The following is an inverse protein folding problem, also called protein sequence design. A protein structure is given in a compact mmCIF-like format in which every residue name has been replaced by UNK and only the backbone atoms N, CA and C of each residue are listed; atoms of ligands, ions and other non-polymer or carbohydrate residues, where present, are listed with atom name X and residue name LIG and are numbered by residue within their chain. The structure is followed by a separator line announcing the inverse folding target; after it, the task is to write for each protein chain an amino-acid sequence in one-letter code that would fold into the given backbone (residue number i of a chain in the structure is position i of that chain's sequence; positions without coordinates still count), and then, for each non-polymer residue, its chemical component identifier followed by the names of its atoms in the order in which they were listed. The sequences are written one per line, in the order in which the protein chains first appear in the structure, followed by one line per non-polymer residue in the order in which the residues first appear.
data_IF_555432152080
#
_entry.id   IF_555432152080
#
_cell.length_a   1.000
_cell.length_b   1.000
_cell.length_c   1.000
_cell.angle_alpha   90.00
_cell.angle_beta   90.00
_cell.angle_gamma   90.00
#
_symmetry.space_group_name_H-M   'P 1'
#
loop_
_entity.id
_entity.type
_entity.pdbx_description
1 polymer ?
#
# COMPACT_ATOMS: atom_id res chain seq x y z
N UNK A 1 -8.09 -30.10 -10.48
CA UNK A 1 -9.40 -29.60 -10.84
C UNK A 1 -9.82 -28.40 -9.29
N UNK A 2 -9.55 -29.98 -8.16
CA UNK A 2 -10.18 -29.41 -6.66
C UNK A 2 -8.49 -28.79 -6.02
N UNK A 3 -7.53 -28.88 -6.20
CA UNK A 3 -6.34 -28.27 -5.77
C UNK A 3 -6.50 -26.72 -6.28
N UNK A 4 -6.53 -26.29 -7.57
CA UNK A 4 -6.66 -24.84 -7.98
C UNK A 4 -7.81 -24.37 -7.03
N UNK A 5 -9.18 -24.94 -6.82
CA UNK A 5 -10.00 -24.01 -6.35
C UNK A 5 -9.34 -23.94 -4.83
N UNK A 6 -9.08 -24.82 -3.85
CA UNK A 6 -8.62 -24.81 -2.86
C UNK A 6 -6.88 -23.72 -2.40
N UNK A 7 -6.32 -23.66 -3.43
CA UNK A 7 -5.31 -22.74 -3.65
C UNK A 7 -5.86 -21.45 -4.05
N UNK A 8 -6.75 -21.46 -4.80
CA UNK A 8 -7.85 -20.17 -4.88
C UNK A 8 -8.17 -19.27 -4.05
N UNK A 9 -8.91 -20.14 -3.07
CA UNK A 9 -9.76 -20.16 -1.89
C UNK A 9 -8.74 -19.38 -0.69
N UNK A 10 -7.52 -20.25 -0.53
CA UNK A 10 -6.39 -19.98 0.46
C UNK A 10 -5.98 -18.29 0.15
N UNK A 11 -5.65 -18.38 -1.17
CA UNK A 11 -4.94 -17.33 -1.50
C UNK A 11 -5.81 -15.74 -1.16
N UNK A 12 -7.35 -16.17 -1.60
CA UNK A 12 -7.99 -14.81 -1.19
C UNK A 12 -8.42 -14.54 0.22
N UNK A 13 -8.23 -15.80 0.49
CA UNK A 13 -8.02 -15.55 2.47
C UNK A 13 -7.06 -15.00 2.68
N UNK A 14 -6.31 -15.28 2.51
CA UNK A 14 -4.55 -14.49 2.68
C UNK A 14 -4.51 -13.26 2.08
N UNK A 15 -5.06 -12.58 0.65
CA UNK A 15 -5.02 -11.41 0.62
C UNK A 15 -5.91 -10.37 1.06
N UNK A 16 -7.29 -11.19 1.69
CA UNK A 16 -8.11 -10.28 2.70
C UNK A 16 -7.14 -9.89 3.75
N UNK A 17 -6.91 -10.76 4.44
CA UNK A 17 -5.63 -10.27 5.52
C UNK A 17 -4.45 -9.33 5.31
N UNK A 18 -3.85 -9.38 4.16
CA UNK A 18 -3.00 -8.49 3.74
C UNK A 18 -3.84 -6.96 3.57
N UNK A 19 -4.87 -7.15 2.90
CA UNK A 19 -5.89 -6.34 3.11
C UNK A 19 -5.93 -5.44 4.63
N UNK A 20 -6.43 -6.28 5.27
CA UNK A 20 -6.65 -5.77 6.91
C UNK A 20 -5.62 -5.19 7.25
N UNK A 21 -4.58 -5.83 7.26
CA UNK A 21 -3.15 -5.73 7.54
C UNK A 21 -2.33 -4.04 7.34
N UNK A 22 -3.10 -3.40 6.30
CA UNK A 22 -2.56 -2.60 5.56
C UNK A 22 -3.47 -1.21 6.14
N UNK A 23 -3.72 -0.94 7.24
CA UNK A 23 -3.86 0.00 7.90
C UNK A 23 -5.86 -0.15 7.75
N UNK A 24 -6.35 -1.09 8.35
CA UNK A 24 -8.06 -1.38 8.12
C UNK A 24 -8.24 -0.25 8.77
N UNK A 25 -9.77 -0.36 9.16
CA UNK A 25 -10.36 0.31 10.24
C UNK A 25 -10.66 -0.52 11.78
N UNK A 26 -10.54 -2.00 11.23
CA UNK A 26 -11.33 -3.20 11.87
C UNK A 26 -9.44 -2.99 13.03
N UNK A 27 -8.82 -2.39 12.10
CA UNK A 27 -6.83 -2.53 13.37
C UNK A 27 -7.22 -1.80 14.30
N UNK A 28 -8.30 -0.21 13.78
CA UNK A 28 -8.10 0.72 15.08
C UNK A 28 -9.15 0.67 15.62
N UNK A 29 -9.74 -0.36 15.79
CA UNK A 29 -10.75 -0.32 16.87
C UNK A 29 -10.86 -1.07 18.15
N UNK A 30 -10.52 -0.22 19.26
CA UNK A 30 -10.33 -0.54 20.58
C UNK A 30 -10.88 -1.79 21.26
N UNK A 31 -12.14 -1.77 20.51
CA UNK A 31 -12.54 -3.01 20.84
C UNK A 31 -12.59 -4.53 20.60
N UNK A 32 -11.24 -4.40 19.55
CA UNK A 32 -10.61 -5.37 18.46
C UNK A 32 -9.19 -5.63 19.12
N UNK A 33 -8.59 -5.29 19.94
CA UNK A 33 -7.35 -5.34 20.13
C UNK A 33 -6.59 -6.89 19.64
N UNK A 34 -7.50 -7.92 20.03
CA UNK A 34 -7.02 -9.30 19.36
C UNK A 34 -7.00 -9.62 17.98
N UNK A 35 -7.55 -8.53 17.34
CA UNK A 35 -7.95 -8.95 16.06
C UNK A 35 -6.29 -9.35 15.07
N UNK A 36 -5.09 -8.47 15.64
CA UNK A 36 -3.91 -8.42 14.96
C UNK A 36 -3.57 -9.48 14.82
N UNK A 37 -3.37 -9.85 16.37
CA UNK A 37 -2.73 -11.46 16.66
C UNK A 37 -3.70 -12.48 16.14
N UNK A 38 -5.09 -12.56 15.98
CA UNK A 38 -5.45 -13.55 15.10
C UNK A 38 -5.19 -13.37 13.30
N UNK A 39 -5.49 -12.34 13.06
CA UNK A 39 -4.89 -12.28 11.85
C UNK A 39 -3.68 -12.70 11.44
N UNK A 40 -2.81 -12.65 12.48
CA UNK A 40 -1.28 -12.89 12.09
C UNK A 40 -1.18 -14.72 12.08
N UNK A 41 -1.91 -15.04 13.02
CA UNK A 41 -1.76 -16.52 13.24
C UNK A 41 -2.94 -17.24 11.97
N UNK A 42 -3.55 -16.85 11.32
CA UNK A 42 -4.28 -17.06 10.23
C UNK A 42 -3.43 -17.17 8.98
N UNK A 43 -2.96 -15.59 9.37
CA UNK A 43 -2.11 -15.33 7.82
C UNK A 43 -1.14 -16.51 8.10
N UNK A 44 -0.41 -17.48 8.81
CA UNK A 44 0.77 -17.91 9.03
C UNK A 44 0.38 -19.22 8.59
N UNK A 45 -1.05 -19.83 9.26
CA UNK A 45 -1.69 -21.37 9.20
C UNK A 45 -2.78 -21.42 7.33
N UNK A 46 -2.91 -20.07 6.85
CA UNK A 46 -3.24 -20.30 5.70
C UNK A 46 -2.39 -20.15 4.71
N UNK A 47 -1.47 -19.45 4.83
CA UNK A 47 0.42 -19.77 4.12
C UNK A 47 0.77 -20.81 3.95
N UNK A 48 0.81 -21.86 5.18
CA UNK A 48 1.42 -23.19 5.42
C UNK A 48 0.55 -23.92 4.86
N UNK A 49 -1.18 -23.51 4.59
CA UNK A 49 -1.55 -25.00 3.96
C UNK A 49 -2.17 -24.29 2.39
N UNK A 50 -1.27 -23.07 1.95
CA UNK A 50 -1.15 -22.47 0.49
C UNK A 50 0.19 -23.23 0.20
N UNK A 51 1.20 -23.29 0.44
CA UNK A 51 2.71 -23.93 0.26
C UNK A 51 2.24 -25.37 0.20
N UNK A 52 1.67 -25.92 0.99
CA UNK A 52 1.35 -27.73 1.14
C UNK A 52 0.58 -28.24 -0.04
N UNK A 53 -0.49 -27.29 -0.20
CA UNK A 53 -1.26 -27.78 -1.20
C UNK A 53 -0.74 -27.68 -2.87
N UNK A 54 0.36 -26.57 -2.61
CA UNK A 54 1.42 -26.29 -3.74
C UNK A 54 2.59 -26.66 -4.13
N UNK A 55 3.56 -27.37 -2.86
CA UNK A 55 4.61 -27.44 -2.73
C UNK A 55 5.63 -27.84 -4.06
N UNK A 56 4.68 -29.11 -4.37
CA UNK A 56 5.24 -29.40 -5.73
C UNK A 56 5.38 -28.60 -7.43
N UNK A 57 4.91 -27.85 -7.13
CA UNK A 57 4.62 -26.26 -7.87
C UNK A 57 6.06 -24.99 -7.60
N UNK A 58 6.49 -25.23 -6.66
CA UNK A 58 7.41 -24.19 -6.49
C UNK A 58 8.95 -24.52 -7.39
N UNK A 59 9.15 -22.98 -8.64
CA UNK A 59 10.28 -23.29 -8.91
C UNK A 59 11.02 -23.25 -9.04
N UNK A 60 12.20 -22.68 -7.82
CA UNK A 60 13.30 -22.77 -7.59
C UNK A 60 13.30 -23.49 -6.03
N UNK A 61 12.73 -24.55 -5.66
CA UNK A 61 12.62 -24.55 -3.98
C UNK A 61 14.58 -24.21 -2.90
N UNK A 62 15.26 -24.58 -4.09
CA UNK A 62 17.18 -24.88 -2.77
C UNK A 62 16.82 -23.08 -2.90
N UNK A 63 16.50 -22.31 -4.18
CA UNK A 63 16.91 -20.43 -4.00
C UNK A 63 15.84 -20.00 -3.35
N UNK A 64 14.75 -20.88 -3.10
CA UNK A 64 13.86 -20.20 -1.57
C UNK A 64 14.15 -20.61 -0.03
N UNK A 65 14.94 -21.90 -0.05
CA UNK A 65 15.40 -22.13 1.03
C UNK A 65 16.00 -21.46 1.17
N UNK A 66 17.93 -21.01 0.06
CA UNK A 66 18.53 -20.20 0.75
C UNK A 66 18.50 -18.72 0.93
N UNK A 67 17.45 -18.36 0.76
CA UNK A 67 16.85 -16.87 0.33
C UNK A 67 16.25 -16.69 1.94
N UNK A 68 15.31 -17.79 2.41
CA UNK A 68 14.85 -18.26 3.50
C UNK A 68 15.97 -18.01 4.59
N UNK A 69 17.29 -18.91 4.29
CA UNK A 69 18.10 -18.65 5.91
C UNK A 69 19.00 -17.23 5.26
N UNK A 70 19.28 -17.00 4.56
CA UNK A 70 19.61 -15.36 4.34
C UNK A 70 19.48 -14.50 5.00
N UNK A 71 17.94 -14.29 4.45
CA UNK A 71 16.81 -13.12 5.26
C UNK A 71 16.63 -13.73 7.01
N UNK A 72 17.07 -14.95 6.99
CA UNK A 72 16.89 -15.13 8.86
C UNK A 72 18.28 -14.83 9.28
N UNK A 73 19.15 -15.48 9.06
CA UNK A 73 20.70 -14.62 9.35
C UNK A 73 20.64 -13.44 9.40
N UNK A 74 19.86 -12.35 7.95
CA UNK A 74 20.35 -11.05 8.41
C UNK A 74 19.87 -10.35 9.13
N UNK A 75 18.69 -11.09 9.38
CA UNK A 75 18.26 -9.99 10.83
C UNK A 75 17.97 -11.11 11.71
N UNK A 76 18.32 -11.62 12.19
CA UNK A 76 19.16 -12.19 13.36
C UNK A 76 20.46 -11.69 13.83
N UNK A 77 21.31 -11.50 12.84
CA UNK A 77 22.79 -10.56 13.11
C UNK A 77 21.81 -9.16 13.69
N UNK A 78 20.84 -8.32 12.71
CA UNK A 78 20.54 -7.40 13.31
C UNK A 78 20.04 -6.79 14.69
N UNK A 79 19.32 -8.19 14.87
CA UNK A 79 18.36 -8.07 16.52
C UNK A 79 19.32 -8.26 17.71
N UNK A 80 20.26 -8.99 17.67
CA UNK A 80 21.55 -9.44 18.39
C UNK A 80 22.19 -8.14 18.32
N UNK A 81 22.29 -7.16 17.75
CA UNK A 81 22.44 -5.53 18.30
C UNK A 81 21.57 -4.28 18.13
N UNK A 82 20.45 -4.90 18.24
CA UNK A 82 19.02 -3.66 18.05
C UNK A 82 17.96 -4.79 18.68
N UNK A 83 17.90 -5.15 19.87
CA UNK A 83 16.34 -5.99 20.61
C UNK A 83 16.00 -4.90 20.95
N UNK A 84 15.39 -3.85 20.39
CA UNK A 84 14.14 -3.18 20.51
C UNK A 84 12.65 -3.98 20.18
N UNK A 85 11.68 -3.77 20.52
CA UNK A 85 10.59 -4.42 20.09
C UNK A 85 10.39 -5.71 19.68
N UNK A 86 11.79 -6.36 20.19
CA UNK A 86 12.07 -7.80 19.60
C UNK A 86 10.64 -8.99 19.41
N UNK A 87 9.82 -8.97 20.12
CA UNK A 87 8.46 -9.61 20.23
C UNK A 87 7.49 -9.69 18.55
N UNK A 88 7.53 -7.99 18.04
CA UNK A 88 6.79 -7.26 16.90
C UNK A 88 7.59 -7.57 15.33
N UNK A 89 9.41 -7.52 15.98
CA UNK A 89 10.23 -8.05 15.01
C UNK A 89 10.37 -9.61 14.91
N UNK A 90 10.54 -10.24 15.47
CA UNK A 90 10.72 -11.71 15.13
C UNK A 90 9.10 -11.88 14.55
N UNK A 91 7.95 -11.67 15.01
CA UNK A 91 6.56 -11.62 13.89
C UNK A 91 7.04 -11.35 12.71
N UNK A 92 7.70 -9.63 12.56
CA UNK A 92 7.42 -9.29 11.09
C UNK A 92 8.59 -10.19 10.10
N UNK A 93 9.93 -10.94 10.97
CA UNK A 93 10.57 -12.02 10.34
C UNK A 93 10.28 -12.96 9.36
N UNK A 94 8.85 -13.53 10.79
CA UNK A 94 7.91 -14.65 10.54
C UNK A 94 7.12 -14.46 9.35
N UNK A 95 6.88 -13.58 9.02
CA UNK A 95 6.27 -12.90 7.99
C UNK A 95 6.74 -12.94 6.67
N UNK A 96 7.73 -12.29 6.35
CA UNK A 96 9.14 -12.31 5.74
C UNK A 96 9.14 -13.62 5.11
N UNK A 97 9.37 -14.11 5.98
CA UNK A 97 9.81 -15.68 5.77
C UNK A 97 8.95 -16.49 4.57
N UNK A 98 8.05 -16.66 5.58
CA UNK A 98 6.39 -17.02 4.69
C UNK A 98 6.18 -16.56 3.30
N UNK A 99 6.05 -15.27 3.27
CA UNK A 99 6.10 -14.20 2.33
C UNK A 99 6.94 -15.07 0.76
N UNK A 100 8.36 -15.16 1.24
CA UNK A 100 9.40 -15.67 0.65
C UNK A 100 9.09 -16.90 -0.38
N UNK A 101 8.28 -18.22 0.79
CA UNK A 101 7.63 -19.13 -0.14
C UNK A 101 6.07 -18.93 -1.01
N UNK A 102 5.16 -18.16 -0.27
CA UNK A 102 4.05 -17.96 -0.50
C UNK A 102 3.79 -17.15 -2.34
N UNK A 103 5.13 -15.92 -2.01
CA UNK A 103 5.04 -15.65 -3.54
C UNK A 103 5.65 -16.42 -4.88
N UNK A 104 6.29 -17.77 -4.46
CA UNK A 104 6.83 -18.66 -5.65
C UNK A 104 5.28 -19.42 -5.97
N UNK A 105 4.34 -19.35 -5.63
CA UNK A 105 2.77 -19.67 -5.65
C UNK A 105 2.46 -19.29 -7.39
N UNK A 106 2.69 -20.02 -8.30
CA UNK A 106 2.37 -19.30 -9.63
C UNK A 106 0.58 -18.60 -9.97
N UNK A 107 0.50 -17.45 -10.01
CA UNK A 107 -1.19 -16.94 -10.25
C UNK A 107 -1.18 -17.69 -11.98
N UNK A 108 -2.18 -16.69 -12.69
CA UNK A 108 -1.64 -16.18 -14.23
C UNK A 108 -0.48 -15.47 -14.99
N UNK A 109 -0.53 -14.24 -14.50
CA UNK A 109 0.46 -13.15 -14.41
C UNK A 109 1.24 -12.80 -13.42
N UNK A 110 0.85 -13.17 -12.26
CA UNK A 110 1.42 -12.70 -11.09
C UNK A 110 1.29 -14.04 -10.21
N UNK A 111 2.52 -13.87 -9.29
CA UNK A 111 2.50 -14.40 -8.11
C UNK A 111 0.70 -15.00 -7.86
N UNK A 112 -0.16 -15.67 -6.97
CA UNK A 112 -1.63 -15.97 -6.68
C UNK A 112 -1.90 -14.74 -5.65
N UNK A 113 -1.09 -14.81 -4.47
CA UNK A 113 -1.70 -14.23 -3.74
C UNK A 113 -1.65 -12.14 -3.93
N UNK A 114 -0.99 -11.74 -5.16
CA UNK A 114 -1.18 -10.69 -5.56
C UNK A 114 -2.31 -10.73 -6.42
N UNK A 115 -2.29 -11.45 -7.33
CA UNK A 115 -3.45 -11.52 -8.01
C UNK A 115 -5.51 -11.61 -7.31
N UNK A 116 -5.00 -12.28 -6.52
CA UNK A 116 -6.17 -12.16 -5.39
C UNK A 116 -6.26 -11.10 -4.57
N UNK A 117 -5.22 -10.37 -4.26
CA UNK A 117 -5.41 -9.18 -3.95
C UNK A 117 -5.84 -8.19 -4.39
N UNK A 118 -5.33 -7.52 -5.66
CA UNK A 118 -5.68 -7.09 -6.81
C UNK A 118 -7.41 -7.32 -7.24
N UNK A 119 -7.58 -8.83 -6.94
CA UNK A 119 -9.15 -8.84 -7.37
C UNK A 119 -9.74 -8.46 -6.20
N UNK A 120 -9.63 -8.50 -5.08
CA UNK A 120 -10.03 -8.19 -3.94
C UNK A 120 -10.47 -6.61 -3.69
N UNK A 121 -9.36 -5.83 -4.30
CA UNK A 121 -9.28 -4.42 -4.17
C UNK A 121 -10.15 -3.77 -5.23
N UNK A 122 -9.97 -4.58 -6.36
CA UNK A 122 -11.29 -4.01 -7.49
C UNK A 122 -12.53 -4.19 -6.48
N UNK A 123 -12.99 -5.67 -5.93
CA UNK A 123 -14.67 -5.90 -5.14
C UNK A 123 -14.61 -4.64 -4.42
N UNK A 124 -13.61 -4.43 -3.41
CA UNK A 124 -14.26 -3.18 -2.69
C UNK A 124 -14.02 -2.05 -3.26
N UNK A 125 -13.21 -1.54 -4.39
CA UNK A 125 -13.39 -0.35 -5.15
C UNK A 125 -14.63 0.28 -5.67
N UNK A 126 -15.40 -1.37 -6.24
CA UNK A 126 -16.78 -1.00 -7.17
C UNK A 126 -17.73 -1.24 -5.53
N UNK A 127 -17.42 -1.86 -4.84
CA UNK A 127 -18.18 -1.35 -3.49
C UNK A 127 -18.65 -0.18 -2.64
N UNK A 128 -17.06 0.31 -2.48
CA UNK A 128 -16.90 1.91 -2.27
C UNK A 128 -17.49 2.96 -2.70
N UNK A 129 -17.21 3.14 -4.39
CA UNK A 129 -17.45 4.21 -4.76
C UNK A 129 -19.44 3.96 -5.30
N UNK A 130 -19.91 2.63 -4.76
CA UNK A 130 -21.51 2.53 -4.88
C UNK A 130 -21.80 2.93 -3.20
N UNK A 131 -21.25 2.60 -2.37
CA UNK A 131 -21.42 3.13 -1.20
C UNK A 131 -21.56 4.64 -0.64
N UNK A 132 -20.12 5.01 -0.92
CA UNK A 132 -20.01 6.12 -0.68
C UNK A 132 -20.75 7.40 -1.91
N UNK A 133 -21.21 6.97 -2.99
CA UNK A 133 -22.20 7.53 -3.38
C UNK A 133 -23.51 8.02 -2.99
N UNK A 134 -24.34 6.64 -2.88
CA UNK A 134 -25.60 6.50 -1.82
C UNK A 134 -25.75 6.71 -0.40
N UNK A 135 -24.62 6.36 0.59
CA UNK A 135 -23.82 6.62 1.54
C UNK A 135 -23.89 8.16 2.49
N UNK A 136 -22.77 8.89 1.64
CA UNK A 136 -21.91 9.44 1.55
C UNK A 136 -22.66 11.02 1.56
N UNK A 137 -22.62 11.09 -0.52
CA UNK A 137 -23.24 11.84 -1.19
C UNK A 137 -24.83 12.26 -1.16
N UNK A 138 -25.25 11.14 -1.27
CA UNK A 138 -26.67 11.02 -1.39
C UNK A 138 -27.69 11.28 -0.18
N UNK A 139 -26.61 9.87 0.68
CA UNK A 139 -27.31 10.17 2.09
C UNK A 139 -28.50 9.25 1.69
N UNK A 140 -29.15 8.78 0.99
CA UNK A 140 -29.99 7.41 0.47
C UNK A 140 -30.16 6.66 1.52
N UNK A 141 -28.95 6.44 2.17
CA UNK A 141 -28.99 4.99 3.40
C UNK A 141 -27.93 5.74 4.54
N UNK A 142 -28.56 5.65 5.46
CA UNK A 142 -28.51 6.10 6.81
C UNK A 142 -27.49 5.33 7.45
N UNK A 143 -26.26 5.47 8.41
CA UNK A 143 -25.18 5.33 9.38
C UNK A 143 -26.40 3.98 10.00
N UNK A 144 -25.58 2.50 9.76
CA UNK A 144 -26.00 1.87 10.62
C UNK A 144 -25.94 1.53 11.99
N UNK A 145 -24.62 2.73 12.49
CA UNK A 145 -24.16 2.69 13.49
C UNK A 145 -23.15 3.60 13.62
N UNK A 146 -22.25 3.23 14.68
CA UNK A 146 -20.93 4.13 14.73
C UNK A 146 -20.06 2.85 15.58
N UNK A 147 -18.53 3.18 15.54
CA UNK A 147 -17.66 2.48 16.25
C UNK A 147 -16.21 3.11 16.57
N UNK A 148 -16.39 3.02 18.14
CA UNK A 148 -15.33 3.87 18.11
C UNK A 148 -13.65 3.91 17.55
N UNK A 149 -12.60 4.73 17.36
CA UNK A 149 -11.88 4.85 15.66
C UNK A 149 -10.27 5.31 17.38
N UNK A 150 -9.17 4.22 16.93
CA UNK A 150 -8.33 4.89 17.66
C UNK A 150 -7.36 5.57 16.64
N UNK A 151 -7.30 5.91 15.73
CA UNK A 151 -6.23 6.39 14.52
C UNK A 151 -6.22 7.68 14.49
N UNK A 152 -7.34 8.41 14.72
CA UNK A 152 -7.60 10.20 15.11
C UNK A 152 -7.15 10.01 16.66
N UNK A 153 -7.46 9.13 17.60
CA UNK A 153 -7.14 9.41 19.07
C UNK A 153 -6.14 10.51 19.84
N UNK A 154 -6.96 11.31 20.47
CA UNK A 154 -6.05 12.61 21.40
C UNK A 154 -6.21 12.34 22.77
N UNK A 155 -4.65 12.51 23.18
CA UNK A 155 -4.66 11.85 24.56
C UNK A 155 -5.53 10.48 25.00
N UNK A 156 -5.23 9.76 24.48
CA UNK A 156 -5.58 8.52 24.36
C UNK A 156 -7.48 8.28 24.42
N UNK A 157 -8.21 9.44 23.98
CA UNK A 157 -9.38 9.40 23.88
C UNK A 157 -10.10 9.31 22.85
N UNK A 158 -10.72 8.19 22.16
CA UNK A 158 -11.06 7.65 20.89
C UNK A 158 -11.94 8.46 20.26
N UNK A 159 -12.14 8.37 19.01
CA UNK A 159 -13.22 8.97 18.34
C UNK A 159 -14.30 8.20 17.96
N UNK A 160 -15.95 8.32 17.76
CA UNK A 160 -16.73 7.56 16.93
C UNK A 160 -16.66 8.22 15.83
N UNK A 161 -16.53 6.78 14.73
CA UNK A 161 -17.02 7.25 13.07
C UNK A 161 -18.42 6.29 12.73
N UNK A 162 -18.75 6.85 11.84
CA UNK A 162 -20.28 6.12 11.22
C UNK A 162 -19.80 4.91 10.18
N UNK A 163 -20.22 3.28 10.51
CA UNK A 163 -20.39 2.73 10.01
C UNK A 163 -21.55 2.21 8.89
N UNK A 164 -21.30 1.35 8.12
CA UNK A 164 -22.93 0.65 7.26
C UNK A 164 -22.25 -0.49 7.41
N UNK A 165 -22.63 -1.41 8.14
CA UNK A 165 -22.75 -2.65 7.90
C UNK A 165 -21.28 -3.33 8.17
N UNK A 166 -20.72 -2.45 8.34
CA UNK A 166 -18.56 -2.84 9.07
C UNK A 166 -18.23 -3.07 7.31
N UNK A 167 -18.68 -2.70 6.42
CA UNK A 167 -18.08 -2.70 5.24
C UNK A 167 -17.70 -1.45 4.73
N UNK A 168 -18.42 -0.51 5.45
CA UNK A 168 -17.95 0.95 4.81
C UNK A 168 -17.77 2.20 5.66
N UNK A 169 -16.73 2.93 6.02
CA UNK A 169 -17.09 3.79 7.07
C UNK A 169 -16.84 5.23 6.38
N UNK A 170 -17.05 6.37 7.28
CA UNK A 170 -16.77 7.81 7.12
C UNK A 170 -15.78 7.68 7.94
N UNK A 171 -14.24 8.08 7.59
CA UNK A 171 -13.20 8.93 8.83
C UNK A 171 -12.77 9.77 8.36
N UNK A 172 -12.82 10.22 7.00
CA UNK A 172 -12.94 11.85 6.95
C UNK A 172 -13.16 12.71 6.16
N UNK A 173 -13.30 13.79 5.99
CA UNK A 173 -13.95 14.36 5.82
C UNK A 173 -12.98 15.58 5.03
N UNK A 174 -13.63 16.51 3.82
CA UNK A 174 -12.41 17.68 2.78
C UNK A 174 -13.58 18.38 2.70
N UNK A 175 -13.26 20.28 3.11
CA UNK A 175 -13.84 21.39 2.16
C UNK A 175 -13.63 21.97 1.13
N UNK A 176 -14.45 21.83 0.18
CA UNK A 176 -13.97 21.61 -1.12
C UNK A 176 -14.58 23.03 -1.21
N UNK A 177 -13.66 24.19 -2.16
CA UNK A 177 -14.11 25.59 -2.85
C UNK A 177 -15.23 25.37 -3.39
N UNK A 178 -16.56 25.97 -3.30
CA UNK A 178 -18.21 26.26 -3.57
C UNK A 178 -18.81 25.07 -3.76
N UNK A 179 -18.36 23.92 -2.96
CA UNK A 179 -19.62 22.70 -3.02
C UNK A 179 -19.23 22.40 -1.48
N UNK A 180 -18.71 23.07 -0.88
CA UNK A 180 -18.49 22.58 1.01
C UNK A 180 -17.88 21.47 1.60
N UNK A 181 -18.26 20.56 3.00
CA UNK A 181 -17.51 19.67 2.94
C UNK A 181 -18.18 18.81 2.52
N UNK A 182 -17.53 17.52 1.67
CA UNK A 182 -17.27 17.02 1.55
C UNK A 182 -16.80 15.53 2.18
N UNK A 183 -17.64 14.21 2.56
CA UNK A 183 -16.91 12.92 3.08
C UNK A 183 -16.11 12.13 2.06
N UNK A 184 -14.81 11.95 2.34
CA UNK A 184 -13.80 11.47 1.63
C UNK A 184 -14.09 9.73 1.23
N UNK A 185 -14.00 9.41 0.23
CA UNK A 185 -14.09 7.76 0.13
C UNK A 185 -12.75 6.99 1.00
N UNK A 186 -12.92 6.71 2.05
CA UNK A 186 -12.07 5.55 2.72
C UNK A 186 -11.93 4.28 2.94
N UNK A 187 -13.27 4.08 2.18
CA UNK A 187 -13.63 2.83 2.06
C UNK A 187 -13.94 1.93 3.65
N UNK A 188 -12.69 0.72 3.29
CA UNK A 188 -12.53 0.02 4.76
C UNK A 188 -11.21 0.23 5.76
N UNK A 189 -10.39 1.34 5.17
CA UNK A 189 -9.33 2.38 5.58
C UNK A 189 -9.49 3.36 6.27
N UNK A 190 -8.11 3.48 7.12
CA UNK A 190 -8.31 4.33 8.34
C UNK A 190 -8.44 5.89 7.80
N UNK A 191 -8.14 6.21 6.77
CA UNK A 191 -7.77 7.42 5.81
C UNK A 191 -7.43 7.17 4.45
N UNK A 192 -8.04 8.23 4.09
CA UNK A 192 -8.07 8.55 2.21
C UNK A 192 -6.75 8.37 1.83
N UNK A 193 -5.61 8.73 2.36
CA UNK A 193 -4.16 8.26 1.72
C UNK A 193 -3.84 7.03 1.86
N UNK A 194 -4.56 6.28 2.62
CA UNK A 194 -4.76 4.46 2.64
C UNK A 194 -5.24 4.05 2.23
N UNK A 195 -6.37 4.34 1.58
CA UNK A 195 -7.33 3.90 0.82
C UNK A 195 -6.99 3.77 -0.16
N UNK A 196 -6.04 4.95 -1.17
CA UNK A 196 -5.79 5.63 -2.26
C UNK A 196 -4.88 5.05 -2.19
N UNK A 197 -3.68 4.81 -1.54
CA UNK A 197 -2.32 3.56 -1.97
C UNK A 197 -2.97 2.24 -1.74
N UNK A 198 -3.79 1.80 -1.46
CA UNK A 198 -4.12 0.00 -1.70
C UNK A 198 -4.87 -0.06 -3.19
N UNK A 199 -5.72 0.62 -3.46
CA UNK A 199 -6.17 1.27 -5.13
C UNK A 199 -5.43 1.45 -5.85
N UNK A 200 -4.24 2.24 -5.31
CA UNK A 200 -3.25 2.89 -6.07
C UNK A 200 -2.00 1.26 -6.69
N UNK A 201 -2.25 0.31 -5.44
CA UNK A 201 -1.14 -0.80 -5.66
C UNK A 201 -2.04 -2.00 -6.60
N UNK A 202 -3.88 -2.01 -6.03
CA UNK A 202 -4.22 -2.65 -7.23
C UNK A 202 -4.11 -2.01 -8.88
N UNK A 203 -4.45 -1.26 -8.56
CA UNK A 203 -4.38 -0.25 -10.23
C UNK A 203 -2.68 -0.76 -10.96
N UNK A 204 -1.48 -0.69 -10.44
CA UNK A 204 -0.37 -0.76 -10.78
C UNK A 204 -0.61 -2.39 -10.98
N UNK A 205 -0.55 -3.44 -10.38
CA UNK A 205 -0.69 -4.78 -10.37
C UNK A 205 -1.80 -5.08 -11.41
N UNK A 206 -3.14 -4.71 -11.85
CA UNK A 206 -3.99 -4.82 -12.62
C UNK A 206 -3.48 -4.35 -14.14
N UNK A 207 -2.44 -3.48 -14.60
CA UNK A 207 -1.73 -2.64 -15.42
C UNK A 207 -0.57 -3.63 -15.66
N UNK A 208 0.34 -4.19 -14.88
CA UNK A 208 0.74 -5.54 -15.21
C UNK A 208 0.59 -6.22 -15.70
N UNK A 209 -0.53 -6.96 -14.95
CA UNK A 209 -1.36 -8.37 -16.24
C UNK A 209 -1.86 -7.98 -16.81
N UNK A 210 -2.39 -6.86 -17.17
CA UNK A 210 -2.83 -6.65 -18.64
C UNK A 210 -1.53 -6.66 -20.02
N UNK A 211 -0.33 -6.38 -19.39
CA UNK A 211 0.68 -6.48 -20.63
C UNK A 211 0.70 -7.50 -21.62
N UNK A 212 0.04 -8.77 -21.47
CA UNK A 212 -0.14 -9.65 -21.78
C UNK A 212 -1.16 -10.05 -22.47
N UNK A 213 -1.90 -9.07 -22.73
CA UNK A 213 -3.17 -9.04 -23.48
C UNK A 213 -2.70 -8.13 -25.16
N UNK A 214 -3.43 -8.94 -26.00
CA UNK A 214 -3.48 -8.27 -27.02
C UNK A 214 -4.09 -7.38 -27.19
N UNK A 215 -5.02 -6.52 -27.00
CA UNK A 215 -5.91 -5.76 -26.81
C UNK A 215 -5.55 -4.94 -25.71
N UNK A 216 -5.16 -3.81 -25.51
CA UNK A 216 -4.06 -2.80 -25.03
C UNK A 216 -5.10 -1.55 -24.53
N UNK A 217 -6.28 -1.79 -24.01
CA UNK A 217 -7.52 -0.76 -23.64
C UNK A 217 -7.22 -1.15 -21.99
N UNK A 218 -8.38 0.17 -21.64
CA UNK A 218 -7.99 0.08 -20.19
C UNK A 218 -9.02 -0.69 -19.99
N UNK A 219 -9.11 -2.02 -19.04
CA UNK A 219 -10.04 -3.00 -18.50
C UNK A 219 -11.17 -2.37 -17.35
N UNK A 220 -12.67 -2.66 -17.28
CA UNK A 220 -13.25 -2.23 -16.45
C UNK A 220 -12.65 -2.37 -14.98
N UNK A 221 -11.76 -3.20 -14.46
CA UNK A 221 -11.48 -3.31 -13.50
C UNK A 221 -10.42 -1.95 -12.89
N UNK A 222 -9.79 -1.54 -13.84
CA UNK A 222 -8.70 -0.44 -13.89
C UNK A 222 -9.89 0.69 -13.94
N UNK A 223 -10.61 0.94 -14.67
CA UNK A 223 -11.64 2.21 -14.90
C UNK A 223 -12.37 2.28 -13.05
N UNK A 224 -12.58 1.09 -12.56
CA UNK A 224 -13.03 1.04 -11.28
C UNK A 224 -12.41 1.72 -10.19
N UNK A 225 -10.69 1.29 -10.24
CA UNK A 225 -9.89 1.74 -9.45
C UNK A 225 -9.28 3.27 -9.58
N UNK A 226 -9.56 3.83 -10.93
CA UNK A 226 -9.21 5.40 -11.39
C UNK A 226 -10.59 5.54 -10.84
N UNK A 227 -11.79 5.86 -10.67
CA UNK A 227 -12.68 6.23 -10.12
C UNK A 227 -12.96 6.04 -8.61
N UNK A 228 -12.37 5.10 -7.94
CA UNK A 228 -11.94 4.69 -6.40
C UNK A 228 -10.60 5.82 -5.94
N UNK A 229 -9.61 5.70 -6.92
CA UNK A 229 -8.92 6.45 -6.24
C UNK A 229 -9.19 7.99 -6.33
N UNK A 230 -9.41 8.53 -7.69
CA UNK A 230 -10.21 10.10 -7.72
C UNK A 230 -11.29 9.80 -6.41
N UNK A 231 -12.26 9.79 -5.99
CA UNK A 231 -13.04 9.79 -4.63
C UNK A 231 -12.40 9.48 -3.53
N UNK A 232 -11.20 9.30 -3.57
CA UNK A 232 -10.22 9.66 -2.10
C UNK A 232 -10.18 11.04 -2.05
N UNK A 233 -9.56 11.43 -2.81
CA UNK A 233 -9.62 13.24 -2.74
C UNK A 233 -7.85 13.29 -2.52
N UNK A 234 -7.26 12.41 -2.55
CA UNK A 234 -5.65 12.36 -2.23
C UNK A 234 -4.70 12.93 -3.17
N UNK A 235 -4.31 13.59 -2.80
CA UNK A 235 -2.82 14.30 -3.13
C UNK A 235 -1.56 13.07 -3.91
N UNK A 236 -1.66 12.10 -3.60
CA UNK A 236 -0.36 11.35 -3.51
C UNK A 236 -0.98 10.42 -4.45
N UNK A 237 -2.47 9.65 -4.75
CA UNK A 237 -3.07 9.13 -5.66
C UNK A 237 -3.42 9.78 -6.82
N UNK A 238 -3.51 11.19 -6.74
CA UNK A 238 -3.64 12.26 -8.10
C UNK A 238 -2.62 12.37 -8.58
N UNK A 239 -1.37 12.36 -8.00
CA UNK A 239 -0.01 12.42 -8.88
C UNK A 239 0.36 11.24 -9.57
N UNK A 240 0.25 10.05 -8.59
CA UNK A 240 0.65 8.51 -9.49
C UNK A 240 -0.41 8.57 -10.66
N UNK A 241 -1.45 8.79 -10.62
CA UNK A 241 -2.70 8.47 -11.99
C UNK A 241 -1.88 9.66 -13.28
N UNK A 242 -2.14 10.91 -12.68
CA UNK A 242 -1.15 11.67 -13.71
C UNK A 242 0.19 11.14 -14.13
N UNK A 243 1.50 10.84 -13.20
CA UNK A 243 2.55 9.97 -13.38
C UNK A 243 2.15 8.82 -14.67
N UNK A 244 1.45 8.02 -14.18
CA UNK A 244 1.29 6.52 -15.10
C UNK A 244 0.80 7.47 -16.23
N UNK A 245 -0.57 8.18 -16.40
CA UNK A 245 -0.78 8.15 -17.86
C UNK A 245 0.06 9.27 -18.32
N UNK A 246 0.96 10.11 -18.35
CA UNK A 246 1.45 11.02 -18.93
C UNK A 246 3.18 9.71 -19.47
N UNK A 247 3.55 8.72 -18.39
CA UNK A 247 3.97 7.43 -19.17
C UNK A 247 3.37 6.95 -20.54
N UNK A 248 2.60 6.14 -20.39
CA UNK A 248 1.60 5.53 -20.76
C UNK A 248 1.17 6.66 -22.31
N UNK A 249 1.29 7.64 -22.25
CA UNK A 249 1.03 8.80 -23.55
C UNK A 249 2.17 8.75 -24.09
N UNK A 250 3.46 8.68 -23.39
CA UNK A 250 4.62 8.78 -23.95
C UNK A 250 5.12 7.52 -24.62
N UNK A 251 4.79 6.63 -24.26
CA UNK A 251 4.75 5.08 -25.24
C UNK A 251 3.73 4.87 -26.46
N UNK A 252 2.81 5.53 -26.32
CA UNK A 252 1.46 5.65 -27.50
C UNK A 252 2.20 6.46 -28.87
N UNK A 253 1.62 5.54 -30.06
CA UNK A 253 1.61 5.46 -30.90
C UNK A 253 1.49 7.35 -31.63
N UNK A 254 2.48 7.83 -32.07
CA UNK A 254 1.92 9.38 -32.81
C UNK A 254 0.45 9.50 -33.65
N UNK A 255 0.71 8.33 -34.00
CA UNK A 255 -0.86 8.47 -34.82
C UNK A 255 -2.16 8.87 -34.45
N UNK A 256 -2.31 7.84 -32.85
CA UNK A 256 -3.41 8.34 -31.53
C UNK A 256 -3.21 9.46 -31.16
N UNK A 257 -2.35 10.39 -31.31
CA UNK A 257 -1.96 11.50 -29.78
C UNK A 257 -3.01 12.31 -29.99
N UNK A 258 -3.88 12.35 -30.53
CA UNK A 258 -4.88 13.85 -30.07
C UNK A 258 -6.30 13.07 -29.83
N UNK A 259 -6.02 11.74 -29.95
CA UNK A 259 -7.82 10.80 -29.07
C UNK A 259 -7.32 10.69 -28.06
N UNK A 260 -5.95 10.44 -27.34
CA UNK A 260 -5.55 10.22 -26.01
C UNK A 260 -5.51 11.51 -25.37
N UNK A 261 -5.48 12.69 -25.72
CA UNK A 261 -5.68 13.76 -25.13
C UNK A 261 -6.61 14.00 -24.60
N UNK A 262 -7.84 13.42 -25.57
CA UNK A 262 -9.48 13.69 -24.58
C UNK A 262 -9.59 12.63 -23.43
N UNK A 263 -8.72 11.72 -23.65
CA UNK A 263 -9.22 11.07 -22.10
C UNK A 263 -7.80 11.47 -20.47
N UNK A 264 -6.78 12.00 -21.47
CA UNK A 264 -5.80 12.58 -20.62
C UNK A 264 -6.25 13.97 -19.92
N UNK A 265 -6.61 14.42 -20.70
CA UNK A 265 -6.99 16.09 -20.13
C UNK A 265 -7.84 15.96 -19.62
N UNK A 266 -9.47 15.22 -19.37
CA UNK A 266 -10.12 15.63 -17.97
C UNK A 266 -9.49 15.22 -16.58
N UNK A 267 -8.90 14.06 -16.98
CA UNK A 267 -7.74 13.18 -15.68
C UNK A 267 -7.19 14.47 -15.02
N UNK A 268 -6.42 14.69 -16.27
CA UNK A 268 -5.46 16.02 -15.91
C UNK A 268 -5.81 17.44 -15.43
N UNK A 269 -6.62 17.45 -15.58
CA UNK A 269 -7.30 18.81 -15.05
C UNK A 269 -8.32 18.29 -13.62
N UNK A 270 -8.93 17.61 -13.84
CA UNK A 270 -9.35 16.87 -12.05
C UNK A 270 -8.66 17.08 -11.39
N UNK A 271 -7.13 16.25 -11.77
CA UNK A 271 -5.72 15.86 -11.01
C UNK A 271 -5.04 17.61 -10.11
N UNK A 272 -5.06 18.81 -11.38
CA UNK A 272 -4.69 20.09 -11.07
C UNK A 272 -5.60 21.01 -10.67
N UNK A 273 -7.07 20.43 -11.03
CA UNK A 273 -8.14 21.14 -9.76
C UNK A 273 -7.70 20.84 -8.62
N UNK A 274 -7.52 19.42 -8.45
CA UNK A 274 -7.79 18.58 -7.00
C UNK A 274 -6.27 19.38 -6.65
N UNK A 275 -5.49 19.57 -7.08
CA UNK A 275 -3.92 19.93 -6.52
C UNK A 275 -3.81 21.51 -6.18
N UNK A 276 -4.38 22.32 -7.14
CA UNK A 276 -4.79 23.63 -6.97
C UNK A 276 -6.41 23.64 -5.41
N UNK A 277 -7.08 23.36 -5.56
CA UNK A 277 -8.05 23.11 -4.75
C UNK A 277 -7.52 23.02 -3.46
N UNK A 278 -7.05 22.16 -3.76
CA UNK A 278 -5.42 21.04 -2.41
C UNK A 278 -4.87 22.38 -1.89
N UNK A 279 -4.35 23.30 -2.92
CA UNK A 279 -3.40 24.40 -2.60
C UNK A 279 -3.80 26.17 -2.04
N UNK A 280 -5.31 25.77 -2.53
CA UNK A 280 -6.20 26.85 -2.23
C UNK A 280 -7.49 26.73 -0.87
N UNK A 281 -7.12 25.67 -0.43
CA UNK A 281 -7.23 24.84 1.10
C UNK A 281 -5.95 25.74 2.20
N UNK A 282 -4.53 25.53 1.57
CA UNK A 282 -3.24 26.15 2.23
C UNK A 282 -3.24 27.27 2.49
N UNK A 283 -3.95 28.32 1.83
CA UNK A 283 -4.05 29.37 1.85
C UNK A 283 -5.23 29.87 3.04
N UNK A 284 -5.87 29.18 3.45
CA UNK A 284 -7.23 29.66 4.26
C UNK A 284 -7.42 29.03 5.10
N UNK A 285 -6.73 27.92 5.75
CA UNK A 285 -7.40 26.56 6.38
C UNK A 285 -5.93 26.24 7.08
N UNK A 286 -4.71 26.77 6.85
CA UNK A 286 -3.81 26.20 7.38
C UNK A 286 -2.85 24.69 6.88
N UNK A 287 -1.55 25.20 6.45
CA UNK A 287 -0.49 24.62 6.34
C UNK A 287 0.32 22.97 6.84
N UNK A 288 -0.54 22.83 7.69
CA UNK A 288 -0.56 22.00 9.22
C UNK A 288 -0.19 20.66 8.62
N UNK A 289 -1.06 19.86 7.78
CA UNK A 289 -0.30 18.59 7.14
C UNK A 289 0.53 18.94 5.86
N UNK A 290 1.02 19.57 5.44
CA UNK A 290 1.70 19.52 4.25
C UNK A 290 3.22 20.07 5.81
N UNK A 291 3.18 20.92 6.58
CA UNK A 291 4.11 20.69 7.32
C UNK A 291 4.80 19.55 8.04
N UNK A 292 3.84 19.07 8.70
CA UNK A 292 3.54 17.91 8.96
C UNK A 292 4.35 16.57 8.28
N UNK A 293 3.82 16.34 7.34
CA UNK A 293 4.91 15.83 6.33
C UNK A 293 6.47 15.83 6.03
N UNK A 294 6.81 17.51 5.72
CA UNK A 294 8.14 17.58 5.65
C UNK A 294 8.93 17.76 7.08
N UNK A 295 7.98 18.04 8.03
CA UNK A 295 8.74 17.78 9.28
C UNK A 295 8.99 16.10 9.84
N UNK A 296 8.14 15.17 9.06
CA UNK A 296 8.24 13.66 9.39
C UNK A 296 9.63 13.48 8.59
N UNK A 297 10.04 13.80 7.06
CA UNK A 297 10.85 14.06 6.43
C UNK A 297 12.51 14.31 7.42
N UNK A 298 12.16 15.32 7.89
CA UNK A 298 13.14 16.20 8.84
C UNK A 298 13.86 15.02 9.86
N UNK A 299 12.44 14.72 10.38
CA UNK A 299 12.39 14.03 11.51
C UNK A 299 13.23 12.52 11.66
N UNK A 300 12.89 11.83 10.69
CA UNK A 300 13.53 10.58 10.33
C UNK A 300 15.27 10.48 9.66
N UNK A 301 15.46 11.96 9.00
CA UNK A 301 16.77 12.10 8.54
C UNK A 301 17.45 12.62 9.57
N UNK A 302 17.34 12.92 10.94
CA UNK A 302 17.91 13.40 11.82
C UNK A 302 17.80 12.16 12.73
N UNK A 303 16.54 10.92 13.24
CA UNK A 303 17.01 10.32 13.54
C UNK A 303 18.20 9.14 12.92
N UNK A 304 18.22 9.16 11.75
CA UNK A 304 19.09 8.50 10.84
C UNK A 304 20.67 8.65 11.30
N UNK A 305 20.79 10.22 11.00
CA UNK A 305 21.98 10.36 11.15
C UNK A 305 22.44 10.58 12.69
N UNK A 306 21.53 10.23 14.02
CA UNK A 306 22.16 9.84 15.43
C UNK A 306 22.33 8.49 15.50
N UNK A 307 21.67 7.68 14.42
CA UNK A 307 22.06 5.71 14.04
C UNK A 307 22.26 5.07 12.97
N UNK A 308 23.45 5.96 12.20
CA UNK A 308 23.27 5.83 10.76
C UNK A 308 23.61 4.00 10.26
N UNK A 309 23.98 3.53 10.79
CA UNK A 309 24.05 1.90 10.49
C UNK A 309 23.50 0.74 11.09
N UNK A 310 22.51 0.92 12.14
CA UNK A 310 21.57 -0.01 12.86
C UNK A 310 20.46 0.62 12.73
N UNK A 311 20.23 2.35 12.56
CA UNK A 311 19.04 2.69 13.01
C UNK A 311 18.72 3.04 14.52
N UNK A 312 17.65 3.02 14.96
CA UNK A 312 17.24 3.35 15.97
C UNK A 312 16.08 2.13 16.69
N UNK A 313 16.32 1.31 15.59
CA UNK A 313 15.81 -0.13 16.27
C UNK A 313 14.05 -0.21 15.50
N UNK A 314 13.97 -0.96 14.96
CA UNK A 314 12.64 -1.42 14.18
C UNK A 314 11.22 -0.89 14.95
N UNK A 315 10.19 -0.64 14.67
CA UNK A 315 9.36 -0.28 15.46
C UNK A 315 9.48 0.99 16.36
N UNK A 316 10.64 1.46 17.02
CA UNK A 316 10.71 2.31 17.76
C UNK A 316 10.49 3.67 17.46
N UNK A 317 9.32 4.09 17.33
CA UNK A 317 8.68 5.22 17.21
C UNK A 317 8.86 6.36 18.00
N UNK A 318 9.14 5.51 19.57
CA UNK A 318 10.14 7.11 20.17
C UNK A 318 10.76 7.74 19.79
N UNK A 319 12.26 7.31 19.30
CA UNK A 319 13.01 7.76 18.83
C UNK A 319 12.83 8.74 17.41
N UNK A 320 11.60 8.53 16.66
CA UNK A 320 11.09 9.62 15.73
C UNK A 320 10.54 10.98 17.06
N UNK A 321 9.64 10.55 18.09
CA UNK A 321 8.93 11.60 18.40
C UNK A 321 9.54 12.06 19.38
N UNK A 322 11.19 11.84 19.58
CA UNK A 322 12.03 12.59 20.54
C UNK A 322 12.66 13.82 19.43
N UNK A 323 12.52 13.93 17.69
CA UNK A 323 12.91 14.55 17.46
C UNK A 323 12.22 15.45 16.23
N UNK A 324 10.69 15.19 17.30
CA UNK A 324 9.45 15.95 16.39
C UNK A 324 9.53 17.54 16.98
N UNK A 325 9.11 18.50 15.85
CA UNK A 325 9.07 20.06 16.65
C UNK A 325 7.98 20.13 17.94
N UNK A 326 8.48 20.94 18.89
CA UNK A 326 7.39 21.19 20.09
C UNK A 326 5.84 21.44 19.32
N UNK A 327 5.37 22.37 18.22
CA UNK A 327 4.55 22.70 17.52
C UNK A 327 3.42 21.25 17.26
N UNK A 328 4.19 20.29 17.30
CA UNK A 328 2.92 18.95 17.24
C UNK A 328 3.38 17.74 17.92
N UNK A 329 3.43 18.26 19.59
CA UNK A 329 3.52 17.24 20.72
C UNK A 329 2.46 16.11 20.58
N UNK A 330 1.30 16.85 20.05
CA UNK A 330 -0.19 15.38 20.07
C UNK A 330 -0.01 14.98 18.97
N UNK A 331 0.64 15.34 17.89
CA UNK A 331 0.44 14.45 16.34
C UNK A 331 1.76 13.62 16.37
N UNK A 332 1.97 12.60 16.44
CA UNK A 332 3.25 11.99 16.50
C UNK A 332 3.05 10.52 15.38
N UNK A 333 2.03 10.66 14.65
CA UNK A 333 1.94 10.24 13.00
C UNK A 333 3.08 10.24 12.36
N UNK A 334 3.25 9.64 11.75
CA UNK A 334 4.04 9.75 10.43
C UNK A 334 4.14 9.23 9.51
N UNK A 335 4.15 10.04 8.14
CA UNK A 335 3.79 10.03 6.95
C UNK A 335 4.34 8.91 5.89
N UNK A 336 5.67 8.92 5.72
CA UNK A 336 6.80 8.08 4.97
C UNK A 336 7.67 6.95 5.31
N UNK A 337 7.75 6.18 4.52
CA UNK A 337 8.06 4.65 4.42
C UNK A 337 9.69 5.12 4.34
N UNK A 338 9.57 5.67 3.29
CA UNK A 338 11.59 5.98 3.16
C UNK A 338 12.34 6.26 4.64
N UNK A 339 11.93 7.39 4.97
CA UNK A 339 12.79 7.88 6.15
C UNK A 339 12.36 7.53 7.79
N UNK A 340 11.16 6.40 7.29
CA UNK A 340 11.15 5.56 9.06
C UNK A 340 12.27 4.06 8.85
N UNK A 341 12.06 3.85 7.54
CA UNK A 341 13.35 2.66 7.07
C UNK A 341 14.33 2.83 7.53
N UNK A 342 14.97 4.00 7.00
CA UNK A 342 16.17 4.43 7.35
C UNK A 342 16.24 5.20 8.59
N UNK A 343 15.79 5.99 9.32
CA UNK A 343 15.77 6.72 11.00
C UNK A 343 15.57 4.98 11.91
N UNK A 344 14.51 3.63 11.52
CA UNK A 344 15.01 2.77 12.87
C UNK A 344 15.66 1.77 12.19
N UNK A 345 16.10 1.53 10.75
CA UNK A 345 16.49 0.05 10.25
C UNK A 345 17.93 0.78 9.90
N UNK A 346 18.42 1.79 9.99
CA UNK A 346 19.51 2.30 9.41
C UNK A 346 19.84 2.12 8.07
N UNK A 347 21.11 2.24 7.51
CA UNK A 347 21.77 1.61 5.84
C UNK A 347 21.43 0.03 6.16
N UNK A 348 21.71 -0.72 7.40
CA UNK A 348 21.45 -1.74 7.70
C UNK A 348 20.40 -2.73 6.88
N UNK A 349 18.96 -2.10 7.28
CA UNK A 349 17.80 -2.53 7.18
C UNK A 349 17.38 -2.33 5.38
N UNK A 350 17.57 -0.87 5.49
CA UNK A 350 17.78 -0.08 3.89
C UNK A 350 17.91 -0.51 2.75
N UNK A 351 19.18 -1.20 3.02
CA UNK A 351 19.85 -2.07 1.87
C UNK A 351 19.38 -3.21 1.34
N UNK A 352 18.39 -4.16 2.25
CA UNK A 352 17.22 -4.60 1.44
C UNK A 352 15.96 -4.61 0.85
N UNK A 353 15.40 -3.13 0.94
CA UNK A 353 14.41 -2.58 0.32
C UNK A 353 14.95 -1.60 -1.28
N UNK A 354 16.35 -0.91 -0.87
CA UNK A 354 17.04 -0.60 -2.09
C UNK A 354 17.39 -1.63 -2.66
N UNK A 355 17.98 -2.46 -2.57
CA UNK A 355 18.16 -4.04 -3.15
C UNK A 355 16.64 -4.38 -4.14
N UNK A 356 16.06 -4.45 -3.23
CA UNK A 356 14.51 -4.76 -3.93
C UNK A 356 13.93 -4.05 -5.20
N UNK A 357 14.20 -3.12 -4.51
CA UNK A 357 13.70 -1.48 -6.09
C UNK A 357 14.92 -1.63 -6.75
N UNK A 358 15.79 -1.54 -6.77
CA UNK A 358 16.98 -1.71 -8.02
C UNK A 358 16.97 -2.79 -8.52
N UNK A 359 16.59 -3.89 -8.16
CA UNK A 359 16.40 -5.15 -8.68
C UNK A 359 15.03 -5.39 -9.62
N UNK A 360 14.09 -4.56 -9.29
CA UNK A 360 12.50 -4.42 -10.31
C UNK A 360 13.18 -3.75 -11.31
N UNK A 361 13.71 -2.18 -10.95
CA UNK A 361 14.03 -1.37 -11.79
C UNK A 361 14.63 -1.97 -13.10
N UNK A 362 15.75 -2.50 -13.07
CA UNK A 362 17.31 -3.54 -13.54
C UNK A 362 16.21 -4.49 -14.82
N UNK A 363 15.67 -5.27 -14.07
CA UNK A 363 14.59 -6.57 -14.77
C UNK A 363 13.58 -5.72 -15.62
N UNK A 364 12.71 -5.03 -14.77
CA UNK A 364 12.54 -4.00 -16.39
C UNK A 364 12.88 -3.25 -17.40
N UNK A 365 13.78 -2.82 -16.96
CA UNK A 365 14.60 -2.16 -18.28
C UNK A 365 15.04 -3.68 -18.82
N UNK A 366 15.90 -4.31 -18.80
CA UNK A 366 16.59 -5.88 -19.20
C UNK A 366 15.32 -6.15 -19.93
N UNK A 367 14.28 -6.41 -19.82
CA UNK A 367 12.96 -6.99 -20.47
C UNK A 367 12.32 -6.42 -21.39
N UNK A 368 11.83 -4.75 -21.46
CA UNK A 368 11.28 -3.87 -21.80
C UNK A 368 10.14 -4.08 -21.69
N UNK A 369 10.09 -4.11 -20.48
CA UNK A 369 8.49 -4.54 -19.74
C UNK A 369 8.24 -3.18 -18.99
N UNK A 370 7.32 -2.24 -19.82
CA UNK A 370 7.35 -0.69 -19.21
C UNK A 370 6.29 -0.55 -18.25
N UNK A 371 5.04 -1.65 -18.47
CA UNK A 371 4.51 -1.97 -17.31
C UNK A 371 4.91 -2.16 -15.99
N UNK A 372 5.84 -3.39 -15.99
CA UNK A 372 6.89 -3.53 -14.96
C UNK A 372 7.52 -2.45 -14.43
N UNK A 373 8.32 -1.43 -15.18
CA UNK A 373 8.68 -0.14 -14.65
C UNK A 373 7.73 0.67 -13.88
N UNK A 374 6.52 0.57 -14.65
CA UNK A 374 5.37 1.22 -13.61
C UNK A 374 5.39 0.80 -12.29
N UNK A 375 5.04 -0.48 -12.42
CA UNK A 375 4.83 -0.91 -10.91
C UNK A 375 6.04 -0.75 -10.02
N UNK A 376 7.42 -0.87 -10.37
CA UNK A 376 8.18 -0.78 -9.19
C UNK A 376 8.43 0.98 -9.14
N UNK A 377 8.02 1.63 -9.76
CA UNK A 377 8.35 3.20 -9.72
C UNK A 377 7.33 3.57 -9.20
N UNK A 378 6.09 3.12 -9.51
CA UNK A 378 4.69 3.76 -8.63
C UNK A 378 4.67 2.89 -7.72
N UNK A 379 4.98 2.22 -7.05
CA UNK A 379 5.67 1.16 -5.53
C UNK A 379 6.51 1.99 -4.92
N UNK A 380 7.45 2.74 -5.79
CA UNK A 380 8.47 3.18 -5.03
C UNK A 380 8.10 4.56 -4.90
N UNK A 381 7.42 5.47 -5.49
CA UNK A 381 6.48 6.68 -5.14
C UNK A 381 5.95 6.66 -3.93
N UNK A 382 5.15 5.54 -4.00
CA UNK A 382 3.92 5.36 -2.94
C UNK A 382 4.72 5.06 -1.02
N UNK A 383 5.92 4.47 -1.05
CA UNK A 383 7.09 3.98 -0.27
C UNK A 383 7.85 5.34 -0.03
N UNK A 384 7.56 6.61 -0.97
CA UNK A 384 8.65 7.99 -0.80
C UNK A 384 7.41 8.45 0.31
N UNK A 385 6.19 7.90 -0.22
CA UNK A 385 4.97 9.40 0.24
C UNK A 385 4.02 8.56 1.51
N UNK A 386 3.48 7.75 1.13
CA UNK A 386 2.88 7.10 2.38
C UNK A 386 3.32 6.23 3.33
N UNK A 387 3.18 5.37 4.58
CA UNK A 387 3.49 5.14 5.36
C UNK A 387 3.12 3.86 5.39
N UNK A 388 3.70 2.81 4.85
CA UNK A 388 3.44 1.25 4.94
C UNK A 388 4.92 0.73 4.60
N UNK A 389 5.70 0.78 5.53
CA UNK A 389 7.06 0.44 5.91
C UNK A 389 7.06 -0.99 6.16
N UNK A 390 6.50 -1.40 6.94
CA UNK A 390 6.27 -3.43 7.15
C UNK A 390 4.91 -3.46 7.34
N UNK A 391 4.11 -3.08 6.23
CA UNK A 391 2.63 -3.86 5.96
C UNK A 391 3.05 -5.29 5.11
N UNK A 392 2.25 -5.99 4.70
CA UNK A 392 3.05 -7.25 4.31
C UNK A 392 2.48 -7.14 2.86
N UNK A 393 1.77 -6.27 2.25
CA UNK A 393 1.75 -5.86 0.97
C UNK A 393 3.20 -5.39 0.18
N UNK A 394 3.64 -4.45 0.79
CA UNK A 394 5.08 -4.25 0.63
C UNK A 394 5.83 -5.17 0.37
N UNK A 395 6.12 -5.75 1.28
CA UNK A 395 7.24 -6.90 1.78
C UNK A 395 7.00 -8.20 0.52
N UNK A 396 5.19 -8.10 0.09
CA UNK A 396 5.11 -9.31 -1.00
C UNK A 396 5.68 -8.49 -2.21
N UNK A 397 5.30 -7.16 -2.35
CA UNK A 397 6.63 -6.32 -3.63
C UNK A 397 7.31 -6.44 -3.65
N UNK A 398 8.01 -6.30 -2.56
CA UNK A 398 9.79 -5.88 -2.26
C UNK A 398 10.59 -7.69 -3.09
N UNK A 399 9.67 -8.62 -2.52
CA UNK A 399 10.11 -9.85 -2.82
C UNK A 399 9.59 -10.10 -4.78
N UNK A 400 8.81 -9.21 -4.69
CA UNK A 400 8.07 -10.16 -5.92
C UNK A 400 9.05 -9.23 -7.27
N UNK A 401 10.07 -7.93 -6.55
CA UNK A 401 10.61 -7.41 -7.60
C UNK A 401 12.15 -7.61 -7.59
N UNK A 402 12.22 -8.42 -6.49
CA UNK A 402 14.05 -9.28 -6.50
C UNK A 402 13.83 -10.64 -7.39
N UNK A 403 13.04 -10.96 -8.00
CA UNK A 403 12.73 -12.16 -8.67
C UNK A 403 11.61 -11.61 -10.11
N UNK A 404 11.79 -10.46 -10.47
CA UNK A 404 10.57 -10.02 -10.91
C UNK A 404 10.75 -10.65 -12.63
N UNK A 405 11.77 -10.84 -12.59
CA UNK A 405 12.37 -11.78 -14.63
C UNK A 405 11.10 -12.80 -14.74
N UNK A 406 10.93 -13.53 -13.69
CA UNK A 406 10.10 -14.74 -13.93
C UNK A 406 8.44 -14.12 -14.55
N UNK A 407 7.93 -12.94 -14.38
CA UNK A 407 6.92 -12.77 -14.59
C UNK A 407 6.89 -12.06 -16.37
N UNK A 408 8.13 -11.91 -16.92
CA UNK A 408 8.60 -10.83 -17.98
C UNK A 408 9.05 -11.98 -18.77
N UNK A 409 9.25 -13.41 -18.96
CA UNK A 409 9.76 -14.21 -19.97
C UNK A 409 8.80 -14.87 -20.62
N UNK A 410 7.69 -14.00 -21.05
CA UNK A 410 7.02 -14.88 -21.92
C UNK A 410 6.61 -14.22 -23.00
N UNK A 411 7.72 -13.48 -23.58
CA UNK A 411 7.81 -12.55 -24.81
C UNK A 411 8.14 -13.41 -25.79
#
# INVERSE_FOLDING_TARGET
MKKNVYSGICAYLLAMIIIINCRSVWLSNPNWLNLNNITYILFILGSITLIGININSINDLNKTILSSVFIFLYFFVYFIFRPIGLTQNIKLLIIVMILIWVMQVKGKNLPLILEAYANLMVFIAVLSVIMWILCSLIKVIPPTGTIPFNWTAVNGVHSFIPTYGHIYFETQDINLPFIGNIIRNTAVFTEAPMASLNFCIAFLLKLNENSYKKDSGISKSQIWLIIAILSTFSTTGYILLILIFFIKWLEADKKYFIYKLIFVIPVLIVAILGINLLIGQRTVYGTMSTNLRFDDYRVGIITFFQNPFLGAGLGNSDALVQNMGNWRIYMTGFSNSITEVLAQGGIYVSLIYAYSFIKGIYYSFKYKALNGFILVFGTLYLFCTTIFSYQYILIALLILFIDFKIYFNHR
#
